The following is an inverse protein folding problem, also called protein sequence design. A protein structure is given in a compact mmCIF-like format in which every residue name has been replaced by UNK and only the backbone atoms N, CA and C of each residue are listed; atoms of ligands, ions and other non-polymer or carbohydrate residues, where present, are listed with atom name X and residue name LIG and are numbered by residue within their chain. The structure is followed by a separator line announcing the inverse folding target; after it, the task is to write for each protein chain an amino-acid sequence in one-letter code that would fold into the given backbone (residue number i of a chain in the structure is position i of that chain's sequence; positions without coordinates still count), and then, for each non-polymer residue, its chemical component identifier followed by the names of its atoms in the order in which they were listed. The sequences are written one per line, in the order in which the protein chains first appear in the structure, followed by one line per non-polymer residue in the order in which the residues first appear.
data_IF_709998501224
#
_entry.id   IF_709998501224
#
_cell.length_a   1.000
_cell.length_b   1.000
_cell.length_c   1.000
_cell.angle_alpha   90.00
_cell.angle_beta   90.00
_cell.angle_gamma   90.00
#
_symmetry.space_group_name_H-M   'P 1'
#
loop_
_entity.id
_entity.type
_entity.pdbx_description
1 polymer ?
#
# COMPACT_ATOMS: atom_id res chain seq x y z
N UNK A 1 -0.80 3.07 32.91
CA UNK A 1 0.27 3.30 31.98
C UNK A 1 0.18 2.97 31.02
N UNK A 2 -0.24 3.14 29.54
CA UNK A 2 -0.22 2.62 28.41
C UNK A 2 1.08 2.28 27.87
N UNK A 3 1.27 0.87 27.82
CA UNK A 3 2.62 -0.03 27.03
C UNK A 3 3.04 0.79 25.89
N UNK A 4 4.35 0.95 25.45
CA UNK A 4 4.74 1.03 24.15
C UNK A 4 4.03 0.13 23.18
N UNK A 5 4.30 -1.13 23.39
CA UNK A 5 3.30 -2.21 22.33
C UNK A 5 1.90 -2.03 22.39
N UNK A 6 1.07 -1.24 23.26
CA UNK A 6 0.12 -1.24 23.15
C UNK A 6 -0.35 -0.20 22.48
N UNK A 7 0.22 0.69 22.40
CA UNK A 7 0.07 1.89 21.35
C UNK A 7 0.70 1.68 19.98
N UNK A 8 1.25 0.99 19.72
CA UNK A 8 2.08 0.69 18.59
C UNK A 8 0.80 -0.20 18.05
N UNK A 9 -0.09 -1.17 18.75
CA UNK A 9 -0.89 -1.89 18.44
C UNK A 9 -2.63 -0.94 17.98
N UNK A 10 -2.50 0.07 18.67
CA UNK A 10 -3.46 0.84 18.71
C UNK A 10 -3.36 1.57 16.90
N UNK A 11 -2.03 2.20 16.82
CA UNK A 11 -1.77 2.65 15.70
C UNK A 11 -2.14 2.03 14.28
N UNK A 12 -1.81 0.94 14.78
CA UNK A 12 -1.94 -0.42 13.57
C UNK A 12 -3.03 -0.38 13.08
N UNK A 13 -3.92 -0.23 14.20
CA UNK A 13 -5.41 -0.86 13.76
C UNK A 13 -6.22 0.72 13.72
N UNK A 14 -5.56 1.85 13.35
CA UNK A 14 -6.02 3.04 12.89
C UNK A 14 -5.37 2.43 11.11
N UNK A 15 -4.64 2.16 10.43
CA UNK A 15 -4.19 2.04 9.25
C UNK A 15 -4.70 0.73 8.66
N UNK A 16 -6.06 0.12 9.13
CA UNK A 16 -6.67 -1.18 8.81
C UNK A 16 -7.46 -0.73 6.61
N UNK A 17 -8.11 0.35 7.40
CA UNK A 17 -8.78 0.31 5.80
C UNK A 17 -7.71 0.94 5.21
N UNK A 18 -6.82 2.09 5.07
CA UNK A 18 -5.71 2.16 4.15
C UNK A 18 -4.75 0.99 3.65
N UNK A 19 -4.64 -0.09 4.83
CA UNK A 19 -3.95 -1.76 4.24
C UNK A 19 -4.90 -2.27 3.18
N UNK A 20 -6.05 -2.28 3.32
CA UNK A 20 -7.14 -2.80 2.58
C UNK A 20 -7.28 -2.51 1.22
N UNK A 21 -7.29 -1.05 1.42
CA UNK A 21 -6.84 -0.05 -0.27
C UNK A 21 -5.23 -0.51 -0.65
N UNK A 22 -4.79 -0.50 -0.37
CA UNK A 22 -2.90 -1.25 -0.74
C UNK A 22 -3.12 -2.30 -1.37
N UNK A 23 -3.50 -3.59 -0.36
CA UNK A 23 -3.89 -4.48 -1.26
C UNK A 23 -5.38 -4.72 -2.66
N UNK A 24 -5.67 -3.39 -2.67
CA UNK A 24 -6.87 -3.79 -4.32
C UNK A 24 -5.89 -3.41 -4.90
N UNK A 25 -5.50 -1.95 -4.69
CA UNK A 25 -4.62 -1.48 -5.58
C UNK A 25 -2.75 -1.94 -6.49
N UNK A 26 -2.84 -3.30 -6.29
CA UNK A 26 -1.58 -4.16 -5.82
C UNK A 26 -2.89 -5.32 -7.02
N UNK A 27 -2.48 -5.67 -8.20
CA UNK A 27 -3.38 -6.31 -9.11
C UNK A 27 -2.15 -7.69 -8.73
N UNK A 28 -2.59 -8.39 -8.01
CA UNK A 28 -2.14 -10.10 -7.64
C UNK A 28 -2.37 -10.83 -9.12
N UNK A 29 -1.60 -11.66 -9.36
CA UNK A 29 -2.03 -12.48 -10.31
C UNK A 29 -2.88 -13.40 -10.51
N UNK A 30 -3.70 -13.02 -11.61
CA UNK A 30 -5.27 -13.75 -11.29
C UNK A 30 -5.39 -14.74 -12.79
N UNK A 31 -5.87 -15.75 -12.86
CA UNK A 31 -6.16 -16.13 -14.09
C UNK A 31 -7.40 -14.99 -14.98
N UNK A 32 -8.29 -14.23 -14.48
CA UNK A 32 -8.62 -13.65 -15.21
C UNK A 32 -7.80 -12.50 -16.00
N UNK A 33 -6.52 -12.26 -15.89
CA UNK A 33 -5.10 -11.75 -16.51
C UNK A 33 -5.96 -12.04 -17.74
N UNK A 34 -5.71 -13.54 -18.14
CA UNK A 34 -6.32 -13.70 -19.86
C UNK A 34 -7.39 -13.79 -20.05
N UNK A 35 -8.60 -12.79 -19.66
CA UNK A 35 -9.62 -12.40 -20.10
C UNK A 35 -9.98 -11.30 -21.02
N UNK A 36 -10.41 -11.66 -21.97
CA UNK A 36 -10.52 -10.60 -23.33
C UNK A 36 -11.52 -9.45 -22.76
N UNK A 37 -10.98 -8.21 -23.32
CA UNK A 37 -12.26 -7.01 -22.82
C UNK A 37 -13.42 -6.63 -23.50
N UNK A 38 -14.32 -7.21 -22.80
CA UNK A 38 -15.70 -7.15 -24.10
C UNK A 38 -16.39 -5.54 -23.99
N UNK A 39 -15.60 -4.66 -22.64
CA UNK A 39 -16.12 -3.14 -22.73
C UNK A 39 -15.30 -1.95 -22.58
N UNK A 40 -15.43 -0.65 -22.95
CA UNK A 40 -14.42 0.38 -23.00
C UNK A 40 -14.51 0.94 -21.39
N UNK A 41 -15.07 0.55 -20.72
CA UNK A 41 -15.33 1.25 -19.17
C UNK A 41 -14.14 0.31 -18.94
N UNK A 42 -13.83 -0.90 -18.95
CA UNK A 42 -13.43 -1.74 -18.54
C UNK A 42 -11.96 -1.73 -18.89
N UNK A 43 -11.38 -0.98 -20.28
CA UNK A 43 -10.55 -0.59 -21.04
C UNK A 43 -10.17 0.45 -20.26
N UNK A 44 -10.80 1.25 -20.15
CA UNK A 44 -10.36 2.94 -19.89
C UNK A 44 -10.43 2.66 -18.49
N UNK A 45 -10.20 1.56 -17.22
CA UNK A 45 -9.69 1.35 -15.72
C UNK A 45 -8.65 0.92 -15.89
N UNK A 46 -8.47 0.00 -17.16
CA UNK A 46 -7.00 -0.85 -16.82
C UNK A 46 -6.23 -0.26 -18.11
N UNK A 47 -6.13 1.00 -18.08
CA UNK A 47 -5.16 1.57 -18.79
C UNK A 47 -4.66 3.10 -18.22
N UNK A 48 -5.85 3.47 -17.15
CA UNK A 48 -5.93 4.43 -15.68
C UNK A 48 -4.99 3.76 -14.87
N UNK A 49 -5.37 2.60 -14.27
CA UNK A 49 -4.84 1.77 -12.96
C UNK A 49 -3.28 2.35 -12.80
N UNK A 50 -2.66 1.94 -13.90
CA UNK A 50 -1.46 1.61 -14.13
C UNK A 50 -0.68 3.27 -14.03
N UNK A 51 -1.29 4.56 -14.12
CA UNK A 51 -0.87 5.41 -13.56
C UNK A 51 -1.16 5.85 -12.73
N UNK A 52 -2.44 5.92 -12.03
CA UNK A 52 -3.06 6.34 -11.08
C UNK A 52 -2.45 5.46 -9.80
N UNK A 53 -2.62 4.33 -9.71
CA UNK A 53 -2.45 3.70 -8.42
C UNK A 53 -0.93 3.86 -8.02
N UNK A 54 -0.03 3.59 -8.78
CA UNK A 54 1.57 3.80 -8.16
C UNK A 54 1.64 5.70 -7.96
N UNK A 55 1.59 6.38 -8.68
CA UNK A 55 1.23 7.95 -8.38
C UNK A 55 0.56 8.38 -6.44
N UNK A 56 -0.79 7.71 -6.61
CA UNK A 56 -0.99 7.43 -5.01
C UNK A 56 -0.78 6.93 -4.19
N UNK A 57 0.07 5.79 -4.42
CA UNK A 57 0.73 4.83 -3.07
C UNK A 57 2.01 5.70 -3.13
N UNK A 58 2.59 6.32 -3.89
CA UNK A 58 4.19 6.78 -4.00
C UNK A 58 3.66 7.93 -3.40
N UNK A 59 2.63 9.01 -3.32
CA UNK A 59 2.53 10.36 -2.69
C UNK A 59 2.61 9.75 -0.94
N UNK A 60 1.20 8.57 -0.83
CA UNK A 60 1.45 8.21 0.28
C UNK A 60 2.80 8.06 1.50
N UNK A 61 3.63 7.27 0.80
CA UNK A 61 5.09 6.42 1.02
C UNK A 61 5.77 7.57 1.21
N UNK A 62 5.78 8.68 0.58
CA UNK A 62 7.07 10.02 1.13
C UNK A 62 5.77 10.58 2.11
N UNK A 63 4.63 11.12 2.15
CA UNK A 63 4.08 11.19 3.07
C UNK A 63 3.88 10.40 4.85
N UNK A 64 4.26 9.36 4.73
CA UNK A 64 4.62 8.59 5.99
C UNK A 64 6.08 8.26 6.25
N UNK A 65 6.92 8.57 4.99
CA UNK A 65 8.39 8.83 5.71
C UNK A 65 8.56 10.54 6.41
N UNK A 66 8.01 11.57 5.56
CA UNK A 66 7.85 12.62 5.98
C UNK A 66 7.16 12.61 7.64
N UNK A 67 6.12 12.15 7.79
CA UNK A 67 5.79 12.07 9.36
C UNK A 67 6.33 11.32 10.23
N UNK A 68 6.53 10.21 9.81
CA UNK A 68 8.40 9.06 10.76
C UNK A 68 9.14 10.15 10.98
N UNK A 69 9.76 10.62 9.73
CA UNK A 69 10.67 11.38 10.37
C UNK A 69 10.16 12.49 10.95
N UNK A 70 9.02 13.36 11.10
CA UNK A 70 9.11 13.90 12.08
C UNK A 70 8.64 13.54 13.83
N UNK A 71 8.37 12.25 13.97
CA UNK A 71 7.98 11.79 15.14
C UNK A 71 9.30 11.57 15.41
N UNK A 72 10.34 10.84 14.54
CA UNK A 72 11.56 10.46 15.12
C UNK A 72 12.59 11.41 15.71
N UNK A 73 12.05 12.91 15.01
CA UNK A 73 13.05 14.23 15.63
C UNK A 73 12.69 14.45 16.91
N UNK A 74 10.79 14.28 17.39
CA UNK A 74 10.31 14.46 17.83
C UNK A 74 11.02 13.38 19.56
N UNK A 75 10.91 11.82 18.90
CA UNK A 75 11.50 10.65 19.63
C UNK A 75 12.76 11.23 20.68
N UNK A 76 14.20 11.53 19.35
CA UNK A 76 14.96 12.03 19.64
C UNK A 76 15.02 13.00 20.83
N UNK A 77 14.47 13.96 20.42
CA UNK A 77 14.09 15.48 21.32
C UNK A 77 13.80 14.75 23.33
N UNK A 78 13.15 13.88 22.77
CA UNK A 78 12.28 13.47 23.96
C UNK A 78 13.11 12.49 24.78
N UNK A 79 14.32 12.10 24.22
CA UNK A 79 15.09 10.62 25.07
C UNK A 79 15.58 11.54 26.25
N UNK A 80 16.55 12.46 26.00
CA UNK A 80 17.16 12.99 26.66
C UNK A 80 16.03 13.38 28.26
N UNK A 81 15.54 14.38 27.95
CA UNK A 81 14.59 14.80 29.76
C UNK A 81 13.74 13.36 29.87
N UNK A 82 13.25 12.48 29.10
CA UNK A 82 12.19 11.25 29.09
C UNK A 82 13.25 10.70 30.50
N UNK A 83 14.61 9.96 30.37
CA UNK A 83 15.25 9.16 30.93
C UNK A 83 16.10 10.29 32.26
N UNK A 84 16.06 11.38 31.82
CA UNK A 84 16.48 12.15 33.14
C UNK A 84 15.03 12.24 33.85
N UNK A 85 14.16 12.14 33.95
CA UNK A 85 12.94 12.39 34.49
C UNK A 85 12.19 11.43 35.23
N UNK A 86 12.70 9.94 34.41
CA UNK A 86 12.58 8.74 34.75
C UNK A 86 13.40 8.26 35.83
N UNK A 87 14.68 8.89 36.05
CA UNK A 87 15.41 8.32 37.37
C UNK A 87 15.62 9.34 38.64
N UNK A 88 15.50 10.52 38.09
CA UNK A 88 15.21 11.71 39.11
C UNK A 88 13.82 11.76 39.98
N UNK A 89 12.80 11.54 39.13
CA UNK A 89 11.37 11.92 39.33
C UNK A 89 10.43 11.31 39.12
N UNK A 90 10.54 9.48 39.29
CA UNK A 90 9.80 8.80 38.37
C UNK A 90 8.35 8.32 38.91
N UNK A 91 7.60 9.03 39.83
CA UNK A 91 6.38 9.05 40.53
C UNK A 91 5.68 10.40 40.11
N UNK A 92 6.82 11.60 39.68
CA UNK A 92 6.21 12.76 38.95
C UNK A 92 5.41 12.68 37.55
N UNK A 93 3.89 13.59 37.91
CA UNK A 93 3.03 13.81 36.82
C UNK A 93 3.44 14.28 35.21
N UNK A 94 5.04 14.88 35.55
CA UNK A 94 5.93 15.65 34.37
C UNK A 94 6.09 14.78 34.28
N UNK A 95 7.00 13.21 34.81
CA UNK A 95 7.81 11.78 34.01
C UNK A 95 6.94 11.36 33.76
N UNK A 96 5.65 10.88 33.86
CA UNK A 96 4.49 10.27 33.31
C UNK A 96 4.29 10.60 31.84
N UNK A 97 3.85 12.40 31.67
CA UNK A 97 3.20 12.53 30.97
C UNK A 97 4.68 12.88 29.70
N UNK A 98 6.04 13.23 29.81
CA UNK A 98 7.01 13.21 29.30
C UNK A 98 7.33 11.79 28.65
N UNK A 99 7.33 10.62 29.74
CA UNK A 99 7.41 9.21 29.52
C UNK A 99 6.39 8.68 28.07
N UNK A 100 5.56 9.08 28.45
CA UNK A 100 3.87 8.70 27.77
C UNK A 100 4.16 9.29 25.88
N UNK A 101 4.65 10.85 26.06
CA UNK A 101 5.10 11.34 25.04
C UNK A 101 5.67 10.53 24.16
N UNK A 102 6.93 10.02 24.27
CA UNK A 102 8.11 9.76 24.11
C UNK A 102 7.54 7.89 23.41
N UNK A 103 6.90 7.37 24.30
CA UNK A 103 6.33 6.16 23.87
C UNK A 103 5.65 6.12 22.65
N UNK A 104 4.35 7.47 22.72
CA UNK A 104 4.11 7.68 21.88
C UNK A 104 4.20 7.79 20.45
N UNK A 105 5.76 9.19 20.61
CA UNK A 105 6.50 9.61 18.98
C UNK A 105 7.36 8.02 18.72
N UNK A 106 8.02 7.57 19.64
CA UNK A 106 8.36 6.25 19.20
C UNK A 106 7.64 5.04 18.77
N UNK A 107 6.22 5.14 18.92
CA UNK A 107 5.38 3.92 18.60
C UNK A 107 4.69 4.53 16.95
N UNK A 108 4.38 5.83 16.97
CA UNK A 108 4.14 6.41 15.57
C UNK A 108 5.15 6.32 14.89
N UNK A 109 6.63 6.65 15.01
CA UNK A 109 7.47 6.63 14.12
C UNK A 109 7.81 4.99 13.30
N UNK A 110 7.26 3.96 14.40
CA UNK A 110 7.51 2.68 13.80
C UNK A 110 6.35 2.42 12.76
N UNK A 111 5.06 2.66 12.95
CA UNK A 111 4.25 2.48 12.48
C UNK A 111 3.92 3.10 11.28
N UNK A 112 4.66 4.64 11.32
CA UNK A 112 4.56 5.20 10.14
C UNK A 112 6.06 4.81 8.98
N UNK A 113 6.66 3.99 9.36
CA UNK A 113 7.84 4.03 8.48
C UNK A 113 7.45 2.64 7.94
N UNK A 114 6.91 1.98 8.67
CA UNK A 114 6.56 0.59 8.20
C UNK A 114 5.67 0.41 7.31
N UNK A 115 4.44 1.41 7.33
CA UNK A 115 3.40 1.49 6.71
C UNK A 115 3.81 2.58 5.04
N UNK A 116 5.25 3.36 5.53
CA UNK A 116 5.62 4.08 3.98
C UNK A 116 6.41 2.80 3.27
N UNK A 117 7.36 1.75 4.01
CA UNK A 117 8.01 0.55 3.41
C UNK A 117 6.91 -0.17 2.74
N UNK A 118 5.61 -0.46 3.01
CA UNK A 118 4.22 -1.20 2.65
C UNK A 118 4.03 -0.15 1.25
N UNK A 119 3.53 0.87 1.35
CA UNK A 119 3.47 1.76 0.66
C UNK A 119 4.26 1.74 -0.57
N UNK A 120 5.62 1.75 -0.68
CA UNK A 120 6.82 1.71 -1.44
C UNK A 120 6.34 0.43 -2.40
N UNK A 121 6.29 -0.87 -1.26
CA UNK A 121 6.53 -2.01 -1.95
C UNK A 121 4.92 -2.32 -2.72
N UNK A 122 3.79 -1.83 -2.57
CA UNK A 122 3.02 -1.94 -3.47
C UNK A 122 2.51 -1.06 -4.33
N UNK A 123 3.63 0.23 -4.34
CA UNK A 123 3.55 1.16 -5.53
C UNK A 123 4.88 0.39 -6.48
N UNK A 124 5.74 -0.02 -6.19
CA UNK A 124 6.36 -0.85 -7.07
C UNK A 124 6.15 -2.43 -7.77
N UNK A 125 5.14 -3.10 -7.23
CA UNK A 125 4.28 -4.36 -7.52
C UNK A 125 3.32 -3.29 -8.46
N UNK A 126 2.84 -2.18 -8.15
CA UNK A 126 1.35 -1.63 -9.22
C UNK A 126 2.42 -1.15 -10.29
N UNK A 127 3.94 -0.61 -10.13
CA UNK A 127 4.08 -0.47 -11.56
C UNK A 127 4.54 -1.39 -12.18
N UNK A 128 4.68 -2.70 -11.55
CA UNK A 128 5.03 -3.79 -12.99
C UNK A 128 3.96 -4.34 -13.24
N UNK A 129 3.13 -4.89 -12.40
CA UNK A 129 2.10 -5.85 -12.67
C UNK A 129 0.51 -5.07 -12.98
N UNK A 130 0.14 -4.23 -12.85
CA UNK A 130 -0.68 -3.02 -14.15
C UNK A 130 -0.23 -3.10 -15.33
N UNK A 131 0.57 -2.91 -16.01
CA UNK A 131 1.03 -2.75 -17.44
C UNK A 131 0.93 -4.31 -17.63
N UNK A 132 1.33 -5.37 -16.97
CA UNK A 132 1.51 -6.38 -17.25
C UNK A 132 -0.22 -6.89 -17.56
N UNK A 133 -0.77 -6.21 -16.69
CA UNK A 133 -2.57 -6.90 -17.06
C UNK A 133 -2.91 -6.61 -18.34
N UNK A 134 -2.70 -5.05 -18.60
CA UNK A 134 -3.06 -4.55 -19.83
C UNK A 134 -2.88 -5.32 -20.84
N UNK A 135 -1.59 -5.46 -21.10
CA UNK A 135 -0.86 -6.29 -21.93
C UNK A 135 -1.30 -7.58 -22.32
N UNK A 136 -1.49 -8.52 -21.14
CA UNK A 136 -2.24 -9.71 -21.64
C UNK A 136 -3.52 -9.82 -21.76
N UNK A 137 -4.50 -8.90 -20.93
CA UNK A 137 -5.57 -8.57 -21.83
C UNK A 137 -5.93 -7.94 -22.93
N UNK A 138 -5.25 -7.54 -23.25
CA UNK A 138 -4.89 -6.79 -24.86
C UNK A 138 -4.98 -7.77 -25.46
N UNK A 139 -3.88 -9.13 -25.62
CA UNK A 139 -3.34 -10.26 -26.36
C UNK A 139 -4.69 -10.90 -26.15
N UNK A 140 -4.97 -11.64 -25.01
CA UNK A 140 -6.57 -12.18 -25.03
C UNK A 140 -7.49 -11.72 -26.17
N UNK A 141 -7.85 -10.07 -26.00
CA UNK A 141 -8.83 -9.86 -26.79
C UNK A 141 -8.42 -10.07 -27.94
N UNK A 142 -7.17 -9.79 -28.99
CA UNK A 142 -6.63 -9.71 -30.12
C UNK A 142 -6.77 -11.40 -31.00
N UNK A 143 -6.47 -12.27 -29.80
CA UNK A 143 -6.76 -13.56 -29.48
C UNK A 143 -7.87 -13.99 -29.91
N UNK A 144 -8.84 -13.76 -29.45
CA UNK A 144 -10.26 -13.81 -29.54
C UNK A 144 -10.88 -13.31 -30.76
N UNK A 145 -10.85 -12.07 -30.88
CA UNK A 145 -10.92 -11.73 -32.14
C UNK A 145 -10.71 -12.55 -33.44
N UNK A 146 -8.90 -12.88 -33.31
CA UNK A 146 -8.48 -13.93 -34.72
C UNK A 146 -9.34 -15.44 -34.27
N UNK A 147 -9.64 -15.72 -33.38
CA UNK A 147 -10.60 -17.03 -33.18
C UNK A 147 -11.79 -16.44 -33.99
N UNK A 148 -12.48 -15.74 -33.74
CA UNK A 148 -13.96 -15.22 -34.22
C UNK A 148 -13.90 -15.12 -35.65
N UNK A 149 -12.96 -14.83 -36.37
CA UNK A 149 -12.74 -14.39 -37.55
C UNK A 149 -12.52 -15.65 -38.72
N UNK A 150 -11.51 -16.56 -37.61
CA UNK A 150 -11.16 -17.57 -39.10
C UNK A 150 -12.35 -18.36 -38.37
N UNK A 151 -13.18 -18.53 -37.17
CA UNK A 151 -14.15 -19.59 -37.17
C UNK A 151 -15.89 -19.07 -38.10
N UNK A 152 -15.71 -17.66 -38.45
CA UNK A 152 -16.06 -16.88 -39.42
C UNK A 152 -16.46 -17.55 -40.89
N UNK A 153 -15.13 -17.50 -41.13
CA UNK A 153 -14.30 -17.46 -42.64
C UNK A 153 -13.79 -19.24 -42.54
N UNK A 154 -13.74 -19.86 -41.95
CA UNK A 154 -12.98 -21.00 -41.91
C UNK A 154 -13.44 -22.63 -41.20
N UNK A 155 -14.70 -22.00 -39.98
CA UNK A 155 -15.26 -23.12 -39.44
C UNK A 155 -14.04 -23.69 -38.48
N UNK A 156 -12.79 -22.83 -37.95
CA UNK A 156 -11.62 -23.39 -37.01
C UNK A 156 -12.05 -22.53 -36.22
N UNK A 157 -12.02 -23.30 -34.54
CA UNK A 157 -11.48 -22.51 -33.77
C UNK A 157 -10.11 -22.60 -33.10
N UNK A 158 -9.26 -21.80 -33.01
CA UNK A 158 -7.78 -21.43 -32.70
C UNK A 158 -8.05 -21.26 -31.01
N UNK A 159 -8.70 -21.21 -30.32
CA UNK A 159 -8.65 -20.93 -28.85
C UNK A 159 -10.03 -20.73 -28.08
N UNK A 160 -9.64 -21.57 -27.06
CA UNK A 160 -10.99 -21.33 -26.27
C UNK A 160 -11.25 -20.77 -25.16
N UNK A 161 -11.69 -19.81 -24.90
CA UNK A 161 -11.97 -18.52 -23.48
C UNK A 161 -13.10 -19.01 -22.93
N UNK A 162 -12.94 -19.92 -21.62
CA UNK A 162 -13.95 -20.34 -20.84
C UNK A 162 -14.40 -19.09 -19.81
#
# INVERSE_FOLDING_TARGET
MSSFFSKVGLYWEQYSDLRRKYADLIPIPNPNYFHPIHRIGDFTELLVRPLYSPLWLGVNAILFFLKSFIYLAATALLLVPALLLAIFAPGSGISSNTCSAFKSAAANTVIDLTMGIIATCAGLASIIFNPINLITRCLASVVEHLNDVTQECCGLTIARFN
#
